data_IF_016377427083
#
_entry.id   IF_016377427083
#
_cell.length_a   1.000
_cell.length_b   1.000
_cell.length_c   1.000
_cell.angle_alpha   90.00
_cell.angle_beta   90.00
_cell.angle_gamma   90.00
#
_symmetry.space_group_name_H-M   'P 1'
#
loop_
_entity.id
_entity.type
_entity.pdbx_description
1 polymer ?
#
# COMPACT_ATOMS: atom_id res chain seq x y z
N UNK A 1 -12.59 16.76 13.40
CA UNK A 1 -12.39 15.41 13.82
C UNK A 1 -12.18 14.80 15.75
N UNK A 2 -13.22 14.23 15.63
CA UNK A 2 -13.11 13.77 17.57
C UNK A 2 -12.37 12.50 17.45
N UNK A 3 -11.51 12.68 18.51
CA UNK A 3 -11.24 10.82 18.51
C UNK A 3 -11.56 10.15 19.42
N UNK A 4 -12.61 9.03 19.07
CA UNK A 4 -13.75 8.66 19.67
C UNK A 4 -12.90 7.53 20.66
N UNK A 5 -12.02 6.61 19.56
CA UNK A 5 -11.32 5.12 20.76
C UNK A 5 -10.24 5.34 19.41
N UNK A 6 -9.35 4.21 20.18
CA UNK A 6 -8.11 3.67 19.70
C UNK A 6 -7.96 2.15 19.96
N UNK A 7 -7.72 1.58 19.23
CA UNK A 7 -7.73 -0.20 19.14
C UNK A 7 -6.29 -0.33 19.09
N UNK A 8 -5.80 -1.36 19.86
CA UNK A 8 -4.03 -1.49 19.69
C UNK A 8 -4.20 -3.05 20.09
N UNK A 9 -3.13 -3.23 18.77
CA UNK A 9 -3.08 -5.09 18.77
C UNK A 9 -1.97 -6.10 19.94
N UNK A 10 -1.32 -5.14 20.60
CA UNK A 10 -0.21 -5.35 21.69
C UNK A 10 -1.38 -5.39 23.35
N UNK A 11 -1.49 -6.24 23.79
CA UNK A 11 -2.16 -6.28 24.89
C UNK A 11 -1.18 -4.96 26.02
N UNK A 12 -0.28 -4.81 26.03
CA UNK A 12 0.55 -3.74 27.06
C UNK A 12 0.66 -2.50 26.97
N UNK A 13 -0.55 -2.06 25.69
CA UNK A 13 -0.78 -0.76 25.22
C UNK A 13 -2.22 -0.86 25.41
N UNK A 14 -2.94 -1.47 25.79
CA UNK A 14 -4.72 -1.64 26.14
C UNK A 14 -4.35 -1.48 27.64
N UNK A 15 -5.57 -0.32 27.88
CA UNK A 15 -5.71 0.37 28.99
C UNK A 15 -4.55 1.60 29.31
N UNK A 16 -3.49 2.30 28.11
CA UNK A 16 -2.98 3.34 28.36
C UNK A 16 -3.80 4.66 27.52
N UNK A 17 -3.32 5.24 28.22
CA UNK A 17 -3.64 7.05 27.20
C UNK A 17 -3.16 6.93 26.00
N UNK A 18 -3.98 7.06 24.99
CA UNK A 18 -3.41 7.25 23.64
C UNK A 18 -2.16 8.35 23.36
N UNK A 19 -2.82 9.58 23.98
CA UNK A 19 -1.48 10.81 23.85
C UNK A 19 0.08 9.88 24.51
N UNK A 20 -0.06 9.52 25.58
CA UNK A 20 1.52 8.73 26.30
C UNK A 20 2.01 7.49 25.14
N UNK A 21 1.09 7.06 24.51
CA UNK A 21 1.70 5.84 23.60
C UNK A 21 2.20 6.37 22.84
N UNK A 22 2.11 7.90 21.72
CA UNK A 22 2.55 8.61 20.88
C UNK A 22 3.52 9.36 21.22
N UNK A 23 4.17 9.72 22.89
CA UNK A 23 4.51 10.28 23.48
C UNK A 23 4.35 11.83 23.16
N UNK A 24 2.72 12.16 23.03
CA UNK A 24 2.27 13.67 23.39
C UNK A 24 2.15 13.74 25.02
N UNK A 25 0.90 14.92 25.20
CA UNK A 25 0.48 15.12 26.30
C UNK A 25 -1.25 14.16 26.43
N UNK A 26 -1.02 13.29 27.53
CA UNK A 26 -2.69 12.71 27.98
C UNK A 26 -3.90 13.43 27.27
N UNK A 27 -4.45 12.06 26.42
CA UNK A 27 -5.62 12.68 25.57
C UNK A 27 -7.12 12.50 26.18
N UNK A 28 -7.06 11.63 27.05
CA UNK A 28 -8.01 11.44 27.99
C UNK A 28 -8.85 10.03 26.96
N UNK A 29 -8.01 9.71 26.17
CA UNK A 29 -8.71 8.36 25.47
C UNK A 29 -7.99 7.30 25.74
N UNK A 30 -8.59 6.23 26.24
CA UNK A 30 -7.89 5.12 26.79
C UNK A 30 -7.68 4.01 25.50
N UNK A 31 -6.51 3.55 25.09
CA UNK A 31 -6.48 2.42 24.18
C UNK A 31 -7.04 1.08 24.75
N UNK A 32 -7.90 0.63 23.62
CA UNK A 32 -8.35 -0.91 24.54
C UNK A 32 -7.71 -1.55 22.68
N UNK A 33 -7.81 -3.19 23.45
CA UNK A 33 -8.09 -4.57 22.24
C UNK A 33 -9.23 -4.87 22.33
N UNK A 34 -10.62 -4.29 22.77
CA UNK A 34 -11.91 -4.73 22.74
C UNK A 34 -12.43 -4.41 21.56
N UNK A 35 -13.00 -5.04 20.16
CA UNK A 35 -13.54 -4.13 18.83
C UNK A 35 -14.79 -3.54 19.15
N UNK A 36 -15.50 -5.04 20.04
CA UNK A 36 -16.86 -4.72 20.87
C UNK A 36 -16.85 -2.83 21.41
N UNK A 37 -16.07 -3.28 22.58
CA UNK A 37 -16.18 -1.93 23.21
C UNK A 37 -16.32 -0.46 22.28
N UNK A 38 -15.33 -0.59 21.41
CA UNK A 38 -15.29 0.47 20.33
C UNK A 38 -16.85 0.67 19.44
N UNK A 39 -16.85 -0.21 18.84
CA UNK A 39 -18.55 -0.49 18.30
C UNK A 39 -19.36 0.20 18.91
N UNK A 40 -19.02 -0.16 20.54
CA UNK A 40 -20.53 0.29 21.08
C UNK A 40 -20.55 2.14 21.75
N UNK A 41 -19.06 2.98 21.01
CA UNK A 41 -18.64 3.80 20.97
C UNK A 41 -19.93 4.77 19.60
N UNK A 42 -20.39 3.79 18.84
CA UNK A 42 -21.00 4.38 17.26
C UNK A 42 -20.12 5.33 16.62
N UNK A 43 -18.88 4.81 16.58
CA UNK A 43 -18.13 6.08 15.66
C UNK A 43 -18.61 5.96 14.27
N UNK A 44 -18.46 7.35 13.95
CA UNK A 44 -19.06 7.83 12.17
C UNK A 44 -18.14 6.95 11.20
N UNK A 45 -16.94 6.78 11.29
CA UNK A 45 -15.66 6.32 11.13
C UNK A 45 -14.70 5.52 11.49
N UNK A 46 -14.05 4.45 10.82
CA UNK A 46 -12.76 3.99 11.41
C UNK A 46 -11.51 4.09 10.10
N UNK A 47 -10.42 4.96 10.87
CA UNK A 47 -9.01 4.34 9.78
C UNK A 47 -8.54 3.81 10.15
N UNK A 48 -9.09 2.35 9.32
CA UNK A 48 -8.39 1.00 9.84
C UNK A 48 -6.99 0.91 8.84
N UNK A 49 -6.13 0.74 9.71
CA UNK A 49 -4.42 0.45 9.13
C UNK A 49 -3.85 -0.35 9.80
N UNK A 50 -4.09 -1.86 10.11
CA UNK A 50 -3.58 -3.28 10.58
C UNK A 50 -2.06 -2.98 9.70
N UNK A 51 -1.32 -3.87 9.86
CA UNK A 51 -0.13 -4.54 9.13
C UNK A 51 -0.68 -5.71 7.87
N UNK A 52 -1.98 -6.16 8.52
CA UNK A 52 -2.41 -7.12 7.31
C UNK A 52 -3.93 -7.09 7.10
N UNK A 53 -4.89 -7.53 6.66
CA UNK A 53 -6.34 -6.91 6.50
C UNK A 53 -7.00 -8.29 6.97
N UNK A 54 -7.95 -7.76 8.13
CA UNK A 54 -8.72 -9.02 8.59
C UNK A 54 -10.21 -9.09 7.62
N UNK A 55 -10.69 -9.36 7.11
CA UNK A 55 -11.84 -9.64 6.65
C UNK A 55 -13.25 -9.89 7.24
N UNK A 56 -12.78 -10.67 8.09
CA UNK A 56 -13.68 -11.04 9.22
C UNK A 56 -13.94 -9.59 10.31
N UNK A 57 -12.90 -9.15 10.66
CA UNK A 57 -13.26 -7.91 11.47
C UNK A 57 -13.81 -6.42 11.02
N UNK A 58 -13.53 -6.54 9.17
CA UNK A 58 -13.86 -5.51 8.49
C UNK A 58 -15.16 -5.79 8.13
N UNK A 59 -15.78 -7.02 8.21
CA UNK A 59 -17.15 -7.18 8.02
C UNK A 59 -18.19 -6.80 8.84
N UNK A 60 -17.34 -7.05 10.16
CA UNK A 60 -18.10 -6.61 11.65
C UNK A 60 -18.33 -5.28 11.55
N UNK A 61 -16.96 -4.20 11.37
CA UNK A 61 -17.10 -2.85 11.23
C UNK A 61 -18.31 -2.46 10.76
N UNK A 62 -18.51 -3.09 9.30
CA UNK A 62 -19.36 -2.24 8.60
C UNK A 62 -20.53 -2.55 8.22
N UNK A 63 -20.92 -4.40 8.72
CA UNK A 63 -22.40 -4.43 9.20
C UNK A 63 -22.95 -3.78 10.39
N UNK A 64 -21.76 -3.23 11.33
CA UNK A 64 -22.62 -2.49 12.44
C UNK A 64 -22.95 -1.22 12.42
N UNK A 65 -22.61 -0.81 10.74
CA UNK A 65 -23.10 0.40 9.82
C UNK A 65 -21.82 1.69 10.54
N UNK A 66 -20.74 1.30 10.79
CA UNK A 66 -19.27 2.19 10.97
C UNK A 66 -18.41 2.23 9.64
N UNK A 67 -18.46 3.34 9.04
CA UNK A 67 -17.49 3.48 7.71
C UNK A 67 -16.28 3.52 8.03
N UNK A 68 -15.16 2.64 7.03
CA UNK A 68 -14.34 2.51 7.23
C UNK A 68 -13.28 3.26 5.77
N UNK A 69 -12.25 3.75 6.81
CA UNK A 69 -10.82 4.12 5.61
C UNK A 69 -9.62 3.59 5.70
N UNK A 70 -8.97 2.47 5.05
CA UNK A 70 -8.01 1.54 5.00
C UNK A 70 -7.10 2.70 3.92
N UNK A 71 -5.61 2.59 4.44
CA UNK A 71 -4.44 2.95 4.04
C UNK A 71 -3.81 1.46 3.18
N UNK A 72 -3.32 1.80 1.75
CA UNK A 72 -2.45 1.08 1.21
C UNK A 72 -3.20 -0.57 0.81
N UNK A 73 -3.87 -0.58 1.18
CA UNK A 73 -4.27 -1.96 1.31
C UNK A 73 -5.30 -2.89 0.24
N UNK A 74 -6.23 -1.80 -0.15
CA UNK A 74 -7.50 -2.16 -1.04
C UNK A 74 -7.37 -0.75 -1.87
N UNK A 75 -7.07 -1.04 -3.29
CA UNK A 75 -7.53 -0.29 -4.70
C UNK A 75 -8.92 -0.51 -4.82
N UNK A 76 -9.31 -1.98 -5.79
CA UNK A 76 -10.89 -2.14 -5.85
C UNK A 76 -11.06 -3.22 -5.56
N UNK A 77 -10.11 -3.46 -4.52
CA UNK A 77 -10.70 -5.24 -3.87
C UNK A 77 -10.46 -6.05 -4.49
N UNK A 78 -10.22 -6.11 -5.97
CA UNK A 78 -10.35 -7.81 -6.66
C UNK A 78 -9.56 -8.56 -6.15
N UNK A 79 -8.35 -8.82 -5.28
CA UNK A 79 -7.39 -9.62 -5.02
C UNK A 79 -7.91 -10.05 -3.56
N UNK A 80 -8.71 -9.68 -2.63
CA UNK A 80 -9.50 -10.04 -2.19
C UNK A 80 -10.41 -11.28 -2.64
N UNK A 81 -10.64 -11.44 -4.07
CA UNK A 81 -11.87 -12.09 -4.07
C UNK A 81 -13.08 -12.86 -3.98
N UNK A 82 -13.48 -13.94 -2.69
CA UNK A 82 -14.95 -14.02 -1.98
C UNK A 82 -14.64 -12.85 -1.25
N UNK A 83 -13.50 -12.47 -0.47
CA UNK A 83 -13.28 -11.34 0.76
C UNK A 83 -14.37 -9.92 -0.19
N UNK A 84 -14.23 -9.39 -0.78
CA UNK A 84 -14.81 -8.35 -1.59
C UNK A 84 -16.06 -8.48 -1.43
N UNK A 85 -16.40 -9.64 -1.61
CA UNK A 85 -18.06 -9.97 -2.31
C UNK A 85 -18.63 -9.71 -0.76
N UNK A 86 -18.38 -9.81 0.34
CA UNK A 86 -18.05 -10.30 1.57
C UNK A 86 -18.33 -8.86 2.34
N UNK A 87 -17.28 -8.17 2.39
CA UNK A 87 -17.49 -6.58 2.53
C UNK A 87 -18.21 -5.56 1.59
N UNK A 88 -18.36 -6.06 0.52
CA UNK A 88 -19.62 -5.36 -0.25
C UNK A 88 -21.19 -5.65 0.80
N UNK A 89 -21.50 -7.13 0.86
CA UNK A 89 -22.40 -7.32 1.51
C UNK A 89 -22.40 -6.69 2.78
N UNK A 90 -21.33 -6.18 3.85
CA UNK A 90 -21.43 -5.70 5.18
C UNK A 90 -21.75 -4.02 5.14
N UNK A 91 -21.31 -4.02 3.78
CA UNK A 91 -21.59 -2.44 3.58
C UNK A 91 -22.74 -2.32 2.85
N UNK A 92 -23.96 -3.03 2.49
CA UNK A 92 -25.00 -2.89 1.86
C UNK A 92 -26.08 -3.09 3.27
N UNK A 93 -25.77 -4.15 3.80
CA UNK A 93 -26.59 -4.57 4.97
C UNK A 93 -26.24 -3.70 6.13
N UNK A 94 -25.07 -2.53 6.81
CA UNK A 94 -25.08 -0.97 7.51
C UNK A 94 -25.55 -0.45 7.29
N UNK A 95 -25.36 0.18 6.49
CA UNK A 95 -25.47 1.05 5.13
C UNK A 95 -24.23 1.65 5.37
N UNK A 96 -22.73 1.35 5.54
CA UNK A 96 -21.94 1.86 5.53
C UNK A 96 -21.33 1.80 4.48
N UNK A 97 -20.03 2.52 4.32
CA UNK A 97 -18.99 2.43 2.99
C UNK A 97 -17.65 2.45 4.22
N UNK A 98 -16.94 1.35 2.78
CA UNK A 98 -15.42 1.10 2.88
C UNK A 98 -14.78 2.44 1.72
N UNK A 99 -13.53 2.71 2.27
CA UNK A 99 -12.94 3.71 1.10
C UNK A 99 -11.17 3.16 0.93
N UNK A 100 -10.98 2.90 0.20
CA UNK A 100 -9.18 2.58 0.10
C UNK A 100 -8.78 3.60 -0.54
N UNK A 101 -7.48 4.17 0.22
CA UNK A 101 -6.68 5.21 0.23
C UNK A 101 -4.89 4.83 0.56
N UNK A 102 -4.35 5.92 0.23
CA UNK A 102 -2.66 5.82 0.30
C UNK A 102 -1.94 7.06 -0.31
N UNK A 103 -0.97 6.81 -0.91
CA UNK A 103 -0.29 7.78 -1.65
C UNK A 103 0.07 7.11 -2.36
N UNK A 104 0.21 6.04 -3.08
CA UNK A 104 0.79 5.27 -4.15
C UNK A 104 0.72 3.39 -3.72
N UNK A 105 -0.34 3.19 -3.98
CA UNK A 105 -1.41 3.26 -4.66
C UNK A 105 -2.33 3.64 -3.52
N UNK A 106 -3.22 4.83 -4.06
CA UNK A 106 -4.12 5.47 -3.38
C UNK A 106 -4.58 7.14 -4.20
N UNK A 107 -3.68 7.85 -4.04
CA UNK A 107 -4.08 9.00 -4.52
C UNK A 107 -3.76 9.41 -5.78
N UNK A 108 -2.42 8.49 -6.02
CA UNK A 108 -2.01 8.62 -7.37
C UNK A 108 -2.47 8.66 -8.89
N UNK A 109 -3.59 7.40 -8.17
CA UNK A 109 -4.22 6.89 -9.17
C UNK A 109 -5.76 7.86 -9.74
N UNK A 110 -6.14 8.21 -8.78
CA UNK A 110 -7.16 9.22 -8.91
C UNK A 110 -6.82 10.73 -9.23
N UNK A 111 -5.64 11.14 -9.29
CA UNK A 111 -5.13 12.32 -9.65
C UNK A 111 -4.62 12.25 -11.02
N UNK A 112 -4.16 10.78 -11.41
CA UNK A 112 -3.83 10.03 -13.01
C UNK A 112 -5.07 10.21 -14.03
N UNK A 113 -6.05 9.69 -13.25
CA UNK A 113 -7.57 9.34 -13.74
C UNK A 113 -8.01 11.27 -14.09
N UNK A 114 -7.96 12.26 -13.33
CA UNK A 114 -8.44 13.10 -13.18
C UNK A 114 -7.81 14.05 -14.21
N UNK A 115 -5.91 13.82 -14.36
CA UNK A 115 -5.95 14.40 -15.59
C UNK A 115 -6.06 14.00 -16.64
N UNK A 116 -6.53 12.95 -17.06
CA UNK A 116 -7.11 12.57 -18.40
C UNK A 116 -7.91 12.91 -18.66
N UNK A 117 -8.53 13.23 -18.17
CA UNK A 117 -9.88 14.27 -18.41
C UNK A 117 -9.77 15.78 -19.50
N UNK A 118 -8.58 16.16 -19.12
CA UNK A 118 -8.15 17.15 -19.70
C UNK A 118 -7.45 17.20 -21.11
N UNK A 119 -7.49 15.72 -21.50
CA UNK A 119 -7.03 15.07 -22.53
C UNK A 119 -7.84 15.21 -23.99
N UNK A 120 -7.34 15.74 -25.18
CA UNK A 120 -8.30 15.12 -26.10
C UNK A 120 -8.06 13.49 -26.27
N UNK A 121 -6.53 13.11 -26.37
CA UNK A 121 -6.42 11.80 -26.30
C UNK A 121 -5.47 11.56 -25.74
N UNK A 122 -6.06 10.22 -24.96
CA UNK A 122 -4.87 9.59 -23.92
C UNK A 122 -4.39 8.24 -24.92
N UNK A 123 -2.88 8.07 -24.74
CA UNK A 123 -2.36 6.98 -25.29
C UNK A 123 -1.89 5.67 -24.74
N UNK A 124 -1.36 6.21 -23.53
CA UNK A 124 -0.47 5.78 -22.20
C UNK A 124 -0.89 6.87 -20.94
N UNK A 125 -0.89 5.64 -19.44
CA UNK A 125 -0.76 6.76 -18.66
C UNK A 125 0.49 5.89 -18.29
N UNK A 126 1.18 7.28 -17.80
CA UNK A 126 2.31 6.70 -16.37
C UNK A 126 2.25 7.35 -15.03
N UNK A 127 2.21 6.50 -14.36
CA UNK A 127 2.41 6.68 -12.35
C UNK A 127 3.99 6.03 -12.04
N UNK A 128 4.97 7.35 -12.06
CA UNK A 128 6.00 6.69 -11.74
C UNK A 128 5.92 7.27 -10.44
N UNK A 129 6.87 6.39 -9.45
CA UNK A 129 6.93 6.66 -8.03
C UNK A 129 8.60 6.69 -7.57
N UNK A 130 9.37 7.47 -7.24
CA UNK A 130 10.67 7.54 -6.80
C UNK A 130 10.98 7.81 -5.35
N UNK A 131 11.33 6.56 -4.40
CA UNK A 131 11.31 7.12 -3.22
C UNK A 131 12.72 6.31 -2.50
N UNK A 132 13.47 7.53 -1.62
CA UNK A 132 14.65 6.80 -0.67
C UNK A 132 13.52 6.49 0.80
N UNK A 133 13.73 5.37 0.54
CA UNK A 133 13.47 4.16 2.02
C UNK A 133 14.19 4.01 3.00
N UNK A 134 15.34 4.57 3.10
CA UNK A 134 16.64 4.50 3.81
C UNK A 134 15.35 4.49 5.56
N UNK A 135 14.70 5.70 5.81
CA UNK A 135 13.84 5.75 7.30
C UNK A 135 12.52 5.08 6.90
N UNK A 136 12.57 4.34 5.92
CA UNK A 136 11.24 3.33 6.05
C UNK A 136 12.06 2.02 6.74
N UNK A 137 11.97 1.70 7.74
CA UNK A 137 12.51 0.62 8.49
C UNK A 137 11.28 -0.56 9.11
N UNK A 138 10.96 -0.92 7.52
CA UNK A 138 9.58 -2.19 7.97
C UNK A 138 10.22 -3.87 7.28
N UNK A 139 11.31 -4.34 8.11
CA UNK A 139 11.61 -5.38 7.35
C UNK A 139 10.50 -6.80 7.06
N UNK A 140 9.49 -6.51 7.21
CA UNK A 140 8.27 -7.54 7.26
C UNK A 140 7.27 -7.58 6.03
N UNK A 141 7.50 -5.92 5.49
CA UNK A 141 7.23 -5.57 4.29
C UNK A 141 8.09 -5.16 3.20
N UNK A 142 9.76 -5.50 3.65
CA UNK A 142 10.56 -4.91 2.75
C UNK A 142 10.77 -6.28 1.89
N UNK A 143 11.32 -6.98 3.14
CA UNK A 143 11.31 -8.69 2.74
C UNK A 143 10.62 -9.18 1.51
N UNK A 144 9.58 -8.74 1.92
CA UNK A 144 8.59 -9.93 0.29
C UNK A 144 9.22 -9.11 -1.12
N UNK A 145 9.25 -7.94 -0.85
CA UNK A 145 9.77 -7.45 -2.52
C UNK A 145 11.36 -7.68 -2.57
N UNK A 146 12.15 -8.24 -2.01
CA UNK A 146 13.26 -8.86 -2.00
C UNK A 146 14.77 -7.76 -1.92
N UNK A 147 13.92 -6.67 -0.62
CA UNK A 147 15.06 -6.58 0.09
C UNK A 147 15.83 -7.05 0.72
N UNK A 148 17.26 -6.97 1.12
CA UNK A 148 18.16 -7.87 1.92
C UNK A 148 18.47 -9.08 1.02
N UNK A 149 17.94 -9.69 0.05
CA UNK A 149 18.10 -10.70 -0.58
C UNK A 149 19.60 -10.60 -1.02
N UNK A 150 20.12 -11.97 -1.66
CA UNK A 150 21.48 -11.61 -2.74
C UNK A 150 21.08 -11.02 -4.08
N UNK A 151 21.65 -10.35 -4.57
CA UNK A 151 21.45 -9.86 -6.20
C UNK A 151 21.39 -11.15 -6.75
N UNK A 152 22.63 -12.51 -6.84
CA UNK A 152 22.22 -13.84 -7.16
C UNK A 152 21.16 -14.76 -6.54
N UNK A 153 20.35 -14.15 -5.93
CA UNK A 153 19.55 -15.39 -5.74
C UNK A 153 18.39 -16.00 -7.11
N UNK A 154 18.27 -17.16 -6.96
CA UNK A 154 17.45 -17.36 -8.04
C UNK A 154 16.26 -17.05 -7.96
N UNK A 155 15.62 -16.84 -6.60
CA UNK A 155 14.43 -16.92 -6.13
C UNK A 155 13.55 -15.05 -6.47
N UNK A 156 14.70 -14.07 -6.50
CA UNK A 156 14.45 -12.67 -6.52
C UNK A 156 13.90 -12.24 -7.38
N UNK A 157 13.81 -12.79 -8.97
CA UNK A 157 12.86 -12.34 -10.44
C UNK A 157 12.00 -12.27 -9.64
N UNK A 158 10.58 -12.76 -8.69
CA UNK A 158 9.63 -13.26 -8.40
C UNK A 158 8.96 -12.06 -7.32
N UNK A 159 10.16 -11.76 -6.60
CA UNK A 159 9.64 -10.75 -5.22
C UNK A 159 9.45 -9.65 -5.25
N UNK A 160 9.62 -8.98 -6.61
CA UNK A 160 8.89 -7.65 -6.45
C UNK A 160 7.39 -7.75 -7.23
N UNK A 161 7.31 -8.93 -7.46
CA UNK A 161 5.75 -8.56 -8.39
C UNK A 161 5.04 -9.71 -7.21
N UNK A 162 5.41 -9.97 -6.45
CA UNK A 162 4.91 -10.83 -5.08
C UNK A 162 4.83 -9.99 -4.63
N UNK A 163 5.62 -9.13 -3.46
CA UNK A 163 5.71 -8.00 -2.95
C UNK A 163 4.73 -6.68 -3.06
N UNK A 164 4.43 -6.13 -4.36
CA UNK A 164 3.98 -5.33 -5.18
C UNK A 164 2.46 -5.15 -5.78
N UNK A 165 2.12 -6.46 -5.49
CA UNK A 165 1.00 -7.29 -6.33
C UNK A 165 -0.11 -6.21 -6.15
N UNK A 166 -0.54 -5.54 -5.13
CA UNK A 166 -1.54 -4.60 -5.06
C UNK A 166 -1.32 -2.89 -6.17
N UNK A 167 -0.47 -3.16 -6.71
CA UNK A 167 -0.05 -2.37 -7.40
C UNK A 167 -0.91 -2.58 -9.29
N UNK A 168 -0.93 -3.96 -9.46
CA UNK A 168 -1.94 -4.00 -10.63
C UNK A 168 -3.28 -3.97 -10.25
N UNK A 169 -4.11 -3.86 -8.90
CA UNK A 169 -5.03 -3.20 -9.12
C UNK A 169 -5.02 -1.96 -9.33
N UNK A 170 -4.26 -1.20 -9.01
CA UNK A 170 -4.39 0.20 -9.38
C UNK A 170 -4.28 0.36 -10.76
N UNK A 171 -3.06 -0.72 -11.84
CA UNK A 171 -3.13 -0.50 -13.09
C UNK A 171 -5.20 -0.65 -13.66
N UNK A 172 -5.44 -1.71 -13.46
CA UNK A 172 -6.88 -2.23 -13.21
C UNK A 172 -7.64 -1.33 -13.41
N UNK A 173 -7.38 0.04 -12.18
CA UNK A 173 -8.47 1.35 -11.69
C UNK A 173 -7.97 1.99 -12.92
N UNK A 174 -7.22 2.71 -13.12
CA UNK A 174 -6.70 3.35 -14.07
C UNK A 174 -7.25 2.81 -15.41
N UNK A 175 -7.12 1.27 -16.47
CA UNK A 175 -7.75 1.08 -17.51
C UNK A 175 -8.69 1.07 -17.20
N UNK A 176 -10.04 1.23 -16.32
CA UNK A 176 -11.18 1.02 -15.89
C UNK A 176 -12.06 2.33 -16.32
N UNK A 177 -11.11 3.52 -15.54
CA UNK A 177 -11.54 4.35 -16.04
C UNK A 177 -11.40 5.50 -17.05
N UNK A 178 -10.49 4.55 -17.95
CA UNK A 178 -10.31 5.04 -20.08
C UNK A 178 -11.20 4.19 -20.22
N UNK A 179 -11.96 3.41 -20.04
CA UNK A 179 -13.03 2.59 -20.83
C UNK A 179 -12.24 1.36 -21.69
N UNK A 180 -10.61 0.87 -21.12
CA UNK A 180 -10.24 0.18 -21.96
C UNK A 180 -10.10 -1.18 -20.91
N UNK A 181 -10.40 -2.37 -22.05
CA UNK A 181 -9.97 -3.57 -21.39
C UNK A 181 -8.58 -3.75 -21.51
N UNK A 182 -8.05 -4.21 -20.44
CA UNK A 182 -6.92 -5.03 -21.16
C UNK A 182 -6.68 -6.77 -21.07
N UNK A 183 -5.43 -7.18 -22.16
CA UNK A 183 -5.64 -8.12 -22.29
C UNK A 183 -4.51 -8.55 -21.09
N UNK A 184 -3.77 -8.24 -20.67
CA UNK A 184 -2.71 -8.86 -19.36
C UNK A 184 -2.44 -7.73 -18.67
N UNK A 185 -2.02 -8.13 -17.33
CA UNK A 185 -1.03 -7.13 -16.54
C UNK A 185 0.10 -7.39 -16.28
N UNK A 186 1.57 -7.07 -16.67
CA UNK A 186 2.64 -7.64 -16.22
C UNK A 186 3.16 -7.45 -15.31
N UNK A 187 4.45 -7.29 -14.72
CA UNK A 187 5.41 -6.92 -13.42
C UNK A 187 6.72 -7.64 -14.20
N UNK A 188 7.66 -6.29 -14.60
CA UNK A 188 8.78 -6.49 -14.85
C UNK A 188 9.47 -5.79 -14.11
N UNK A 189 10.38 -6.86 -13.05
CA UNK A 189 11.48 -5.63 -11.96
C UNK A 189 13.13 -5.59 -12.72
N UNK A 190 13.57 -4.73 -11.96
CA UNK A 190 15.05 -4.74 -12.13
C UNK A 190 15.68 -4.61 -9.78
N UNK A 191 16.69 -4.94 -9.94
CA UNK A 191 17.20 -4.93 -8.67
C UNK A 191 18.69 -4.37 -8.25
N UNK A 192 18.93 -3.65 -7.03
CA UNK A 192 20.12 -3.12 -6.89
C UNK A 192 20.54 -3.50 -5.93
N UNK A 193 21.67 -3.92 -5.68
CA UNK A 193 22.67 -4.51 -4.48
C UNK A 193 23.20 -3.23 -3.81
N UNK A 194 23.72 -3.07 -2.62
CA UNK A 194 24.02 -1.86 -2.09
C UNK A 194 25.55 -2.71 -1.66
N UNK A 195 26.81 -1.52 -1.85
CA UNK A 195 28.53 -2.10 -2.48
C UNK A 195 28.89 -2.25 -0.61
N UNK A 196 27.96 -1.63 0.26
CA UNK A 196 28.46 -1.55 1.74
C UNK A 196 27.37 -1.97 2.68
N UNK A 197 27.57 -2.40 4.03
CA UNK A 197 26.56 -2.44 4.87
C UNK A 197 25.35 -1.33 4.93
N UNK A 198 24.59 -1.73 5.16
CA UNK A 198 23.55 -0.63 5.33
C UNK A 198 22.86 -1.11 6.81
N UNK A 199 23.11 -0.50 8.11
CA UNK A 199 22.18 -0.63 9.16
C UNK A 199 21.30 0.18 8.87
N UNK A 200 20.50 -0.18 9.76
CA UNK A 200 19.01 0.52 9.83
C UNK A 200 18.81 0.53 11.13
N UNK A 201 17.78 0.59 12.09
CA UNK A 201 17.37 0.75 13.47
C UNK A 201 17.46 -0.55 14.13
N UNK A 202 15.78 -1.51 12.91
CA UNK A 202 15.58 -2.51 13.13
C UNK A 202 16.43 -4.21 11.79
N UNK A 203 17.36 -3.76 11.17
CA UNK A 203 17.92 -4.48 10.31
C UNK A 203 18.86 -4.20 9.75
N UNK A 204 20.07 -4.95 9.22
CA UNK A 204 20.71 -4.55 8.36
C UNK A 204 20.73 -5.43 6.91
N UNK A 205 21.00 -4.91 5.87
CA UNK A 205 20.93 -4.75 4.65
C UNK A 205 22.70 -5.89 4.79
N UNK A 206 23.09 -6.69 4.22
CA UNK A 206 25.01 -6.91 3.63
C UNK A 206 25.46 -6.16 2.63
N UNK A 207 26.41 -6.03 2.53
CA UNK A 207 26.69 -5.63 0.64
C UNK A 207 26.65 -6.79 -0.09
N UNK A 208 26.91 -6.67 -1.03
CA UNK A 208 26.30 -7.58 -2.47
C UNK A 208 24.38 -7.69 -2.06
N UNK A 209 24.03 -7.41 -1.25
CA UNK A 209 22.55 -7.76 -1.11
C UNK A 209 21.52 -6.59 -2.11
N UNK A 210 20.27 -6.74 -2.11
CA UNK A 210 19.38 -5.97 -2.59
C UNK A 210 19.01 -4.85 -1.71
N UNK A 211 19.61 -3.37 -2.01
CA UNK A 211 18.48 -2.57 -1.37
C UNK A 211 18.13 -1.53 -2.39
N UNK A 212 18.19 -1.88 -3.73
CA UNK A 212 16.88 -1.13 -4.69
C UNK A 212 16.05 -2.16 -5.64
N UNK A 213 14.85 -1.50 -5.47
CA UNK A 213 14.05 -2.76 -6.36
C UNK A 213 13.28 -1.83 -7.01
N UNK A 214 13.16 -2.03 -8.46
CA UNK A 214 12.15 -1.46 -9.33
C UNK A 214 10.82 -2.57 -9.66
N UNK A 215 9.83 -2.04 -9.60
CA UNK A 215 9.13 -2.55 -10.37
C UNK A 215 8.10 -1.96 -11.19
N UNK A 216 7.67 -2.56 -12.49
CA UNK A 216 7.12 -1.84 -13.44
C UNK A 216 5.70 -2.83 -13.86
N UNK A 217 4.66 -2.45 -13.25
CA UNK A 217 3.31 -3.05 -13.34
C UNK A 217 2.66 -2.41 -14.62
N UNK A 218 2.30 -3.19 -15.68
CA UNK A 218 2.15 -2.52 -17.23
C UNK A 218 0.68 -3.70 -17.33
N UNK A 219 -0.31 -2.35 -17.49
CA UNK A 219 -1.33 -2.94 -18.34
C UNK A 219 -1.16 -2.71 -19.76
N UNK A 220 -1.51 -4.04 -20.63
CA UNK A 220 -1.80 -4.11 -21.89
C UNK A 220 -2.54 -4.72 -22.82
N UNK A 221 -2.52 -3.82 -23.87
CA UNK A 221 -3.59 -4.32 -25.04
C UNK A 221 -2.79 -4.31 -26.57
N UNK A 222 -3.35 -5.78 -27.24
CA UNK A 222 -2.09 -6.35 -28.21
C UNK A 222 -0.89 -5.97 -28.12
N UNK A 223 -0.21 -6.37 -27.07
CA UNK A 223 1.49 -5.78 -26.45
C UNK A 223 1.44 -4.37 -26.46
N UNK A 224 0.94 -3.62 -26.01
CA UNK A 224 1.57 -2.48 -26.11
C UNK A 224 1.23 -1.76 -24.71
N UNK A 225 1.78 -1.51 -24.22
CA UNK A 225 1.20 -0.69 -22.97
C UNK A 225 1.03 0.39 -22.45
N UNK A 226 -0.46 0.34 -22.23
CA UNK A 226 -1.86 1.46 -22.03
C UNK A 226 -1.15 2.43 -20.70
N UNK A 227 -1.41 1.25 -19.60
CA UNK A 227 -1.24 1.97 -18.69
C UNK A 227 0.18 1.22 -17.77
N UNK A 228 1.03 2.20 -16.80
CA UNK A 228 2.41 1.84 -16.66
C UNK A 228 2.62 2.38 -14.86
N UNK A 229 2.70 1.83 -14.28
CA UNK A 229 2.37 2.16 -12.20
C UNK A 229 3.62 1.76 -12.59
N UNK A 230 4.79 2.08 -12.34
CA UNK A 230 6.70 1.98 -11.87
C UNK A 230 6.99 2.60 -10.89
N UNK A 231 7.35 1.32 -9.71
CA UNK A 231 7.69 2.22 -8.55
C UNK A 231 9.52 1.94 -8.16
N UNK A 232 10.37 3.05 -7.90
CA UNK A 232 11.85 2.76 -7.54
C UNK A 232 12.38 3.12 -6.10
N UNK A 233 12.00 2.07 -5.34
CA UNK A 233 12.61 2.30 -4.00
C UNK A 233 14.21 2.00 -3.61
N UNK A 234 14.62 2.59 -3.57
CA UNK A 234 16.25 2.59 -2.64
C UNK A 234 16.75 2.67 -1.39
N UNK A 235 17.19 2.41 -0.98
CA UNK A 235 17.87 2.29 0.26
C UNK A 235 19.31 2.75 0.35
N UNK A 236 20.20 3.81 1.46
CA UNK A 236 20.87 4.34 0.92
C UNK A 236 21.70 5.00 -0.09
N UNK A 237 23.12 5.24 -0.41
CA UNK A 237 23.56 6.13 -1.13
C UNK A 237 24.25 5.14 -2.25
N UNK A 238 25.06 4.02 -2.00
CA UNK A 238 26.11 3.52 -2.44
C UNK A 238 25.37 2.08 -2.98
N UNK A 239 24.47 2.16 -4.23
CA UNK A 239 23.70 1.41 -5.02
C UNK A 239 24.76 1.14 -6.32
N UNK A 240 24.69 -0.75 -6.50
CA UNK A 240 24.98 -1.12 -8.15
C UNK A 240 23.87 -1.84 -8.23
N UNK A 241 23.22 -1.19 -9.71
CA UNK A 241 23.86 0.01 -10.07
C UNK A 241 23.07 1.46 -9.33
N UNK A 242 24.07 2.49 -10.05
CA UNK A 242 23.56 3.58 -9.08
C UNK A 242 22.15 4.15 -9.49
N UNK A 243 21.04 3.58 -9.22
CA UNK A 243 20.13 4.71 -9.37
C UNK A 243 19.82 5.84 -9.19
N UNK A 244 19.42 7.01 -9.37
CA UNK A 244 18.87 8.07 -9.09
C UNK A 244 17.61 8.68 -9.56
N UNK A 245 17.16 9.57 -7.91
CA UNK A 245 16.17 9.62 -7.76
C UNK A 245 15.58 10.89 -8.56
N UNK A 246 14.44 10.18 -9.54
CA UNK A 246 14.25 11.38 -10.68
C UNK A 246 13.06 12.33 -9.60
N UNK A 247 12.58 11.99 -8.55
CA UNK A 247 11.16 12.58 -8.19
C UNK A 247 10.64 12.02 -7.17
N UNK A 248 9.57 12.45 -6.15
CA UNK A 248 8.81 11.49 -5.45
C UNK A 248 7.76 10.63 -5.64
N UNK A 249 6.64 11.48 -7.03
CA UNK A 249 5.72 11.01 -7.90
C UNK A 249 5.61 12.11 -9.05
N UNK A 250 5.44 11.19 -9.95
CA UNK A 250 4.96 11.75 -11.23
C UNK A 250 3.89 11.08 -11.81
N UNK A 251 3.07 12.19 -12.66
CA UNK A 251 1.93 11.02 -13.37
C UNK A 251 2.30 11.70 -15.22
N UNK A 252 2.11 11.03 -16.04
CA UNK A 252 2.66 11.69 -17.13
C UNK A 252 1.45 10.72 -17.86
#
# INVERSE_FOLDING_TARGET
LELAGVYVHSPDKAGRDVGELVGIAPLGVTATNDVDALLALKPDCVVYNPMWNDVDELVRILSAGVNVVASASFVTGHNLGEGRDRIEAACKAGGSTMFGSGGSPGFAEPLAIVATTACDRVDKVTIAESADTTLYDSPDTERPCGFGMRIDDPELPGMAAQGTAIFAEAVALVADSLGVQLDEIVCEAEYAQTTEDLAMASWTIPAGCVAGVYASWQGRIGGRTIVDLNVRWRKGQTLDPDWKLDGDLTVR
#
